data_IF_110169201757
#
_entry.id   IF_110169201757
#
_cell.length_a   1.000
_cell.length_b   1.000
_cell.length_c   1.000
_cell.angle_alpha   90.00
_cell.angle_beta   90.00
_cell.angle_gamma   90.00
#
_symmetry.space_group_name_H-M   'P 1'
#
loop_
_entity.id
_entity.type
_entity.pdbx_description
1 polymer ?
#
# COMPACT_ATOMS: atom_id res chain seq x y z
N UNK A 1 30.16 -23.29 47.55
CA UNK A 1 30.10 -21.56 47.96
C UNK A 1 28.59 -21.21 46.84
N UNK A 2 27.81 -21.81 47.72
CA UNK A 2 26.13 -21.84 46.70
C UNK A 2 25.56 -20.14 46.96
N UNK A 3 24.78 -19.95 45.77
CA UNK A 3 24.55 -18.40 46.05
C UNK A 3 23.18 -19.12 46.47
N UNK A 4 22.44 -17.80 47.32
CA UNK A 4 21.16 -18.35 47.87
C UNK A 4 19.84 -17.69 47.48
N UNK A 5 18.74 -17.95 47.33
CA UNK A 5 17.50 -17.50 47.13
C UNK A 5 17.21 -15.68 47.43
N UNK A 6 16.78 -15.39 46.32
CA UNK A 6 15.67 -14.09 46.55
C UNK A 6 14.77 -14.53 45.05
N UNK A 7 13.13 -15.28 45.92
CA UNK A 7 12.11 -15.36 45.07
C UNK A 7 11.72 -14.76 46.11
N UNK A 8 11.47 -13.39 46.43
CA UNK A 8 9.69 -12.70 46.86
C UNK A 8 9.03 -13.15 46.18
N UNK A 9 7.58 -13.43 47.06
CA UNK A 9 6.70 -13.60 46.65
C UNK A 9 5.44 -12.62 46.62
N UNK A 10 5.03 -12.23 45.23
CA UNK A 10 4.04 -10.94 45.14
C UNK A 10 3.32 -11.68 43.83
N UNK A 11 2.43 -12.17 44.06
CA UNK A 11 1.43 -12.44 43.40
C UNK A 11 0.38 -11.06 43.11
N UNK A 12 0.50 -10.65 42.29
CA UNK A 12 -0.21 -9.38 42.18
C UNK A 12 -1.52 -10.04 41.34
N UNK A 13 -2.41 -10.56 41.67
CA UNK A 13 -3.90 -10.38 40.89
C UNK A 13 -4.15 -9.27 40.28
N UNK A 14 -3.96 -9.08 38.84
CA UNK A 14 -4.25 -8.47 37.86
C UNK A 14 -5.90 -8.85 37.77
N UNK A 15 -7.02 -7.75 37.96
CA UNK A 15 -7.83 -7.62 37.55
C UNK A 15 -8.18 -7.89 36.20
N UNK A 16 -9.26 -8.43 35.94
CA UNK A 16 -9.21 -8.19 34.25
C UNK A 16 -10.62 -7.03 33.90
N UNK A 17 -10.41 -6.32 34.86
CA UNK A 17 -11.83 -4.78 34.35
C UNK A 17 -10.49 -3.86 34.39
N UNK A 18 -10.11 -3.33 32.63
CA UNK A 18 -9.91 -2.30 32.66
C UNK A 18 -8.98 -1.84 31.51
N UNK A 19 -9.05 -3.00 30.50
CA UNK A 19 -8.44 -2.70 29.12
C UNK A 19 -9.89 -1.79 28.58
N UNK A 20 -10.38 -0.87 28.84
CA UNK A 20 -10.82 -0.36 27.62
C UNK A 20 -10.48 0.25 26.50
N UNK A 21 -10.67 -0.29 25.65
CA UNK A 21 -10.46 0.53 24.09
C UNK A 21 -10.07 1.78 23.92
N UNK A 22 -8.42 1.62 24.21
CA UNK A 22 -8.28 2.96 23.62
C UNK A 22 -7.69 3.19 22.15
N UNK A 23 -8.08 2.16 21.70
CA UNK A 23 -7.73 2.13 20.34
C UNK A 23 -9.45 2.72 19.57
N UNK A 24 -9.26 3.93 19.17
CA UNK A 24 -10.79 4.93 18.38
C UNK A 24 -10.42 4.41 17.03
N UNK A 25 -10.68 3.26 16.48
CA UNK A 25 -10.58 3.19 15.28
C UNK A 25 -11.46 3.60 14.56
N UNK A 26 -11.10 4.61 14.02
CA UNK A 26 -11.75 5.40 12.94
C UNK A 26 -13.13 4.39 11.94
N UNK A 27 -14.06 4.15 11.79
CA UNK A 27 -14.93 2.41 11.37
C UNK A 27 -14.71 3.34 10.35
N UNK A 28 -14.43 2.67 8.75
CA UNK A 28 -15.02 2.56 7.54
C UNK A 28 -15.64 3.57 7.08
N UNK A 29 -16.79 3.85 8.12
CA UNK A 29 -17.89 4.61 7.65
C UNK A 29 -17.36 6.23 7.99
N UNK A 30 -16.81 6.53 8.64
CA UNK A 30 -16.39 7.44 9.23
C UNK A 30 -15.03 7.69 8.18
N UNK A 31 -14.08 7.24 7.86
CA UNK A 31 -13.51 7.64 7.13
C UNK A 31 -14.10 8.05 5.32
N UNK A 32 -14.99 7.21 5.52
CA UNK A 32 -15.73 7.49 4.05
C UNK A 32 -16.36 8.56 4.32
N UNK A 33 -17.20 9.08 5.06
CA UNK A 33 -17.93 10.16 5.53
C UNK A 33 -17.01 11.23 6.21
N UNK A 34 -15.49 11.19 5.91
CA UNK A 34 -14.90 12.17 6.15
C UNK A 34 -14.08 12.60 4.66
N UNK A 35 -14.07 11.69 4.20
CA UNK A 35 -13.67 11.56 2.94
C UNK A 35 -14.85 12.57 1.41
N UNK A 36 -16.03 12.13 2.22
CA UNK A 36 -17.25 12.59 1.81
C UNK A 36 -17.83 14.52 2.11
N UNK A 37 -16.85 13.98 3.12
CA UNK A 37 -16.76 15.92 3.99
C UNK A 37 -15.96 16.87 3.14
N UNK A 38 -14.99 16.25 3.04
CA UNK A 38 -13.83 17.22 2.38
C UNK A 38 -14.20 17.05 0.52
N UNK A 39 -14.79 16.29 0.14
CA UNK A 39 -15.69 16.39 -1.19
C UNK A 39 -16.30 17.88 -1.39
N UNK A 40 -17.51 17.54 -0.12
CA UNK A 40 -18.62 18.32 -0.22
C UNK A 40 -18.08 19.89 -0.03
N UNK A 41 -16.87 20.02 0.87
CA UNK A 41 -16.45 21.49 1.16
C UNK A 41 -15.63 21.79 -0.11
N UNK A 42 -14.85 21.37 -0.81
CA UNK A 42 -14.90 21.74 -2.16
C UNK A 42 -15.81 22.15 -2.91
N UNK A 43 -16.86 21.47 -3.14
CA UNK A 43 -18.32 21.58 -3.58
C UNK A 43 -18.67 22.96 -3.76
N UNK A 44 -18.74 23.38 -2.22
CA UNK A 44 -19.36 24.82 -1.73
C UNK A 44 -18.41 25.95 -2.40
N UNK A 45 -16.97 25.41 -3.15
CA UNK A 45 -16.11 26.59 -3.29
C UNK A 45 -16.77 26.93 -4.89
N UNK A 46 -17.44 26.50 -5.94
CA UNK A 46 -17.57 26.22 -6.84
C UNK A 46 -18.37 27.32 -7.62
N UNK A 47 -19.16 28.44 -6.60
CA UNK A 47 -19.89 29.36 -7.27
C UNK A 47 -18.99 30.58 -7.89
N UNK A 48 -17.94 30.35 -8.28
CA UNK A 48 -16.88 31.39 -8.57
C UNK A 48 -15.93 30.49 -9.23
N UNK A 49 -15.79 30.47 -10.50
CA UNK A 49 -15.12 30.11 -11.83
C UNK A 49 -14.51 28.22 -11.90
N UNK A 50 -15.19 28.12 -13.18
CA UNK A 50 -14.62 27.22 -13.94
C UNK A 50 -13.41 26.51 -13.63
N UNK A 51 -13.30 25.76 -12.96
CA UNK A 51 -11.68 24.93 -12.17
C UNK A 51 -12.28 23.55 -11.64
N UNK A 52 -13.63 23.05 -11.61
CA UNK A 52 -13.84 21.83 -10.91
C UNK A 52 -14.19 20.43 -11.22
N UNK A 53 -14.25 20.45 -12.52
CA UNK A 53 -14.81 19.51 -13.48
C UNK A 53 -13.26 18.87 -13.94
N UNK A 54 -12.14 18.95 -14.24
CA UNK A 54 -11.57 18.37 -14.64
C UNK A 54 -10.22 17.20 -13.96
N UNK A 55 -11.12 16.79 -13.18
CA UNK A 55 -10.53 15.36 -12.73
C UNK A 55 -10.78 13.95 -13.39
N UNK A 56 -11.88 13.63 -13.67
CA UNK A 56 -12.60 12.93 -14.43
C UNK A 56 -11.51 12.63 -15.80
N UNK A 57 -10.91 12.32 -15.73
CA UNK A 57 -9.77 12.15 -17.16
C UNK A 57 -8.04 12.71 -16.54
N UNK A 58 -8.26 13.11 -15.53
CA UNK A 58 -6.70 13.71 -15.55
C UNK A 58 -5.72 12.37 -14.79
N UNK A 59 -4.88 12.57 -15.95
CA UNK A 59 -3.64 11.53 -14.59
C UNK A 59 -2.54 12.36 -14.43
N UNK A 60 -2.99 13.46 -13.51
CA UNK A 60 -2.19 14.17 -12.83
C UNK A 60 -2.25 14.18 -11.74
N UNK A 61 -1.05 14.14 -10.50
CA UNK A 61 -0.90 13.52 -9.06
C UNK A 61 -0.89 14.87 -8.69
N UNK A 62 -1.40 15.75 -7.86
CA UNK A 62 -1.40 16.77 -7.08
C UNK A 62 -0.58 16.40 -6.02
N UNK A 63 0.30 16.47 -5.47
CA UNK A 63 0.72 16.12 -4.12
C UNK A 63 1.01 17.67 -3.16
N UNK A 64 -0.40 18.42 -3.32
CA UNK A 64 -0.52 19.31 -2.68
C UNK A 64 -0.94 19.38 -1.72
N UNK A 65 -1.53 18.32 -1.69
CA UNK A 65 -2.95 17.56 -1.52
C UNK A 65 -3.29 16.32 -0.55
N UNK A 66 -4.10 15.60 -0.17
CA UNK A 66 -3.72 14.42 0.14
C UNK A 66 -4.99 13.59 -1.19
N UNK A 67 -5.93 13.99 -1.65
CA UNK A 67 -6.35 13.45 -2.38
C UNK A 67 -5.78 13.17 -3.77
N UNK A 68 -4.48 14.10 -3.92
CA UNK A 68 -3.49 14.08 -5.30
C UNK A 68 -2.61 12.48 -4.53
N UNK A 69 -2.27 12.31 -3.10
CA UNK A 69 -1.62 11.32 -2.04
C UNK A 69 -2.29 10.52 -2.72
N UNK A 70 -3.46 10.29 -2.53
CA UNK A 70 -4.71 9.13 -2.34
C UNK A 70 -4.65 8.84 -4.02
N UNK A 71 -4.54 9.05 -4.85
CA UNK A 71 -4.94 8.92 -6.35
C UNK A 71 -3.45 8.13 -6.74
N UNK A 72 -2.34 9.06 -6.26
CA UNK A 72 -1.05 7.93 -6.22
C UNK A 72 -0.98 6.62 -5.98
N UNK A 73 -1.64 6.47 -4.43
CA UNK A 73 -1.94 5.24 -4.05
C UNK A 73 -2.69 4.46 -4.47
N UNK A 74 -3.42 5.01 -4.71
CA UNK A 74 -5.26 4.23 -6.12
C UNK A 74 -4.23 4.24 -7.53
N UNK A 75 -3.05 4.47 -7.67
CA UNK A 75 -2.46 4.03 -9.37
C UNK A 75 -1.72 2.48 -9.07
N UNK A 76 -0.54 2.69 -7.78
CA UNK A 76 0.02 1.84 -7.53
C UNK A 76 -1.04 0.68 -7.36
N UNK A 77 -1.80 0.73 -6.52
CA UNK A 77 -2.93 -0.73 -5.92
C UNK A 77 -3.60 -0.51 -7.30
N UNK A 78 -3.52 -0.27 -8.48
CA UNK A 78 -4.58 -0.19 -9.48
C UNK A 78 -3.52 -1.33 -10.58
N UNK A 79 -2.11 -1.25 -10.60
CA UNK A 79 -1.45 -1.61 -10.87
C UNK A 79 -0.78 -3.10 -10.39
N UNK A 80 -1.15 -3.00 -8.96
CA UNK A 80 -0.46 -4.47 -8.04
C UNK A 80 -1.69 -5.31 -8.61
N UNK A 81 -2.78 -5.28 -8.25
CA UNK A 81 -4.55 -5.42 -8.42
C UNK A 81 -4.28 -6.41 -10.19
N UNK A 82 -4.11 -5.48 -10.94
CA UNK A 82 -4.53 -6.15 -12.24
C UNK A 82 -2.65 -6.85 -12.46
N UNK A 83 -1.63 -7.03 -11.99
CA UNK A 83 -0.63 -7.79 -11.98
C UNK A 83 -1.27 -9.14 -11.09
N UNK A 84 -1.64 -9.33 -10.12
CA UNK A 84 -1.78 -10.21 -9.41
C UNK A 84 -2.89 -11.43 -10.31
N UNK A 85 -4.00 -10.48 -10.87
CA UNK A 85 -5.22 -10.72 -11.56
C UNK A 85 -4.51 -11.97 -12.49
N UNK A 86 -3.78 -10.99 -13.35
CA UNK A 86 -3.52 -11.40 -14.46
C UNK A 86 -2.28 -12.56 -14.21
N UNK A 87 -1.83 -13.07 -13.38
CA UNK A 87 -0.55 -14.11 -12.49
C UNK A 87 -1.93 -15.18 -12.24
N UNK A 88 -3.00 -14.67 -11.86
CA UNK A 88 -3.92 -16.01 -11.17
C UNK A 88 -4.89 -16.28 -12.72
N UNK A 89 -4.90 -15.56 -13.23
CA UNK A 89 -6.27 -16.58 -14.56
C UNK A 89 -5.01 -17.13 -15.01
N UNK A 90 -4.06 -16.97 -15.07
CA UNK A 90 -2.85 -17.52 -16.02
C UNK A 90 -1.43 -18.55 -15.49
N UNK A 91 -1.71 -18.95 -14.13
CA UNK A 91 -0.33 -19.11 -13.53
C UNK A 91 0.55 -19.70 -13.79
N UNK A 92 2.43 -19.94 -13.82
CA UNK A 92 3.26 -20.54 -14.43
C UNK A 92 2.79 -21.59 -13.60
N UNK A 93 3.09 -22.50 -15.04
CA UNK A 93 2.98 -24.04 -14.87
C UNK A 93 4.38 -24.62 -14.16
N UNK A 94 5.32 -24.16 -13.49
CA UNK A 94 6.46 -24.03 -12.33
C UNK A 94 6.14 -23.83 -11.36
N UNK A 95 5.26 -23.01 -10.74
CA UNK A 95 4.88 -22.55 -9.57
C UNK A 95 5.17 -23.85 -8.52
N UNK A 96 5.86 -23.55 -7.19
CA UNK A 96 5.92 -25.03 -6.52
C UNK A 96 4.38 -24.50 -5.35
N UNK A 97 4.21 -26.24 -4.61
CA UNK A 97 3.10 -25.93 -4.07
C UNK A 97 2.61 -24.99 -3.21
N UNK A 98 1.78 -24.38 -2.62
CA UNK A 98 1.55 -23.80 -1.98
C UNK A 98 1.46 -21.97 -2.49
N UNK A 99 2.53 -21.91 -3.29
CA UNK A 99 3.00 -20.58 -4.30
C UNK A 99 1.49 -19.61 -4.62
N UNK A 100 0.60 -20.67 -5.39
CA UNK A 100 -0.42 -19.93 -6.23
C UNK A 100 -1.12 -19.33 -5.18
N UNK A 101 -1.57 -20.26 -3.51
CA UNK A 101 -2.22 -19.58 -2.70
C UNK A 101 -2.23 -18.67 -1.89
N UNK A 102 -0.58 -18.63 -1.95
CA UNK A 102 -0.15 -17.35 -1.77
C UNK A 102 -0.45 -15.78 -2.94
N UNK A 103 0.05 -15.92 -3.46
CA UNK A 103 -0.26 -15.04 -4.91
C UNK A 103 -1.96 -14.72 -5.35
N UNK A 104 -3.02 -15.87 -4.81
CA UNK A 104 -4.33 -15.28 -4.98
C UNK A 104 -4.58 -14.74 -3.15
N UNK A 105 -4.01 -14.89 -2.26
CA UNK A 105 -4.19 -14.18 -1.46
C UNK A 105 -3.83 -13.03 -1.24
N UNK A 106 -2.82 -12.40 -1.83
CA UNK A 106 -2.07 -11.50 -1.96
C UNK A 106 -2.73 -10.52 -2.66
N UNK A 107 -3.64 -11.29 -3.96
CA UNK A 107 -4.18 -10.49 -5.20
C UNK A 107 -5.67 -10.25 -4.35
N UNK A 108 -6.21 -11.08 -3.21
CA UNK A 108 -7.52 -10.85 -2.86
C UNK A 108 -7.26 -8.94 -2.03
N UNK A 109 -6.10 -8.98 -1.54
CA UNK A 109 -5.97 -7.91 -0.66
C UNK A 109 -5.76 -6.59 -1.15
N UNK A 110 -4.97 -6.69 -2.44
CA UNK A 110 -5.14 -5.71 -3.28
C UNK A 110 -6.01 -5.38 -4.20
N UNK A 111 -6.99 -6.38 -4.09
CA UNK A 111 -8.32 -5.92 -4.83
C UNK A 111 -9.37 -5.29 -3.96
N UNK A 112 -8.70 -5.64 -2.21
CA UNK A 112 -9.33 -4.76 -1.43
C UNK A 112 -9.20 -3.71 -0.75
N UNK A 113 -8.09 -3.17 -1.44
CA UNK A 113 -7.45 -2.03 -1.24
C UNK A 113 -7.61 -0.74 -2.29
N UNK A 114 -7.21 -1.19 -3.62
CA UNK A 114 -7.86 -0.78 -4.91
C UNK A 114 -9.60 -0.61 -4.67
N UNK A 115 -10.22 -1.05 -4.40
CA UNK A 115 -11.83 -1.04 -3.88
C UNK A 115 -12.06 0.04 -2.76
N UNK A 116 -11.22 0.07 -1.52
CA UNK A 116 -11.35 1.51 -0.90
C UNK A 116 -10.82 2.36 -1.18
N UNK A 117 -9.57 2.56 -1.76
CA UNK A 117 -9.31 3.80 -2.63
C UNK A 117 -10.07 4.49 -3.58
N UNK A 118 -10.41 3.35 -4.16
CA UNK A 118 -11.62 4.00 -5.43
C UNK A 118 -12.83 4.48 -4.97
N UNK A 119 -13.53 3.81 -3.87
CA UNK A 119 -14.76 4.14 -3.10
C UNK A 119 -14.46 5.98 -2.12
N UNK A 120 -13.33 5.76 -1.33
CA UNK A 120 -12.65 7.18 -1.03
C UNK A 120 -12.76 8.29 -1.82
N UNK A 121 -12.33 8.28 -2.82
CA UNK A 121 -11.55 9.08 -3.93
C UNK A 121 -13.04 9.58 -4.95
N UNK A 122 -14.05 8.21 -4.94
CA UNK A 122 -15.32 8.64 -5.49
C UNK A 122 -14.86 9.75 -7.02
N UNK A 123 -15.49 10.79 -7.61
CA UNK A 123 -15.23 11.21 -8.52
C UNK A 123 -13.93 12.19 -8.65
N UNK A 124 -13.21 12.16 -7.35
CA UNK A 124 -11.80 12.94 -7.67
C UNK A 124 -11.04 12.06 -8.21
N UNK A 125 -11.45 10.70 -8.37
CA UNK A 125 -10.23 9.55 -8.74
C UNK A 125 -9.58 9.98 -10.02
N UNK A 126 -8.08 9.72 -10.26
CA UNK A 126 -7.82 9.57 -11.62
C UNK A 126 -7.71 8.67 -12.69
N UNK A 127 -8.19 8.93 -13.63
CA UNK A 127 -8.17 7.12 -14.82
C UNK A 127 -6.66 6.81 -14.34
N UNK A 128 -7.01 5.77 -14.31
CA UNK A 128 -6.05 5.03 -14.56
C UNK A 128 -5.52 4.04 -15.89
N UNK A 129 -4.18 4.11 -16.65
CA UNK A 129 -4.24 3.63 -17.94
C UNK A 129 -4.08 2.42 -18.35
N UNK A 130 -4.32 1.96 -18.92
CA UNK A 130 -3.91 0.33 -19.10
C UNK A 130 -2.16 -0.30 -18.70
N UNK A 131 -2.79 -1.16 -18.11
CA UNK A 131 -1.07 -1.96 -17.69
C UNK A 131 -0.74 -2.66 -18.90
N UNK A 132 0.65 -2.67 -18.48
CA UNK A 132 1.12 -3.23 -19.53
C UNK A 132 2.68 -3.68 -18.65
N UNK A 133 3.10 -4.86 -19.55
CA UNK A 133 3.94 -5.92 -18.49
C UNK A 133 5.32 -5.47 -19.08
N UNK A 134 6.61 -4.93 -19.73
CA UNK A 134 7.61 -4.84 -20.26
C UNK A 134 8.46 -5.96 -19.41
N UNK A 135 9.13 -6.99 -20.28
CA UNK A 135 10.43 -7.59 -19.53
C UNK A 135 9.87 -8.19 -18.45
N UNK A 136 8.25 -8.84 -18.07
CA UNK A 136 7.95 -9.98 -17.24
C UNK A 136 7.48 -11.06 -18.15
N UNK A 137 7.60 -12.08 -17.94
CA UNK A 137 7.50 -13.31 -18.65
C UNK A 137 6.46 -14.63 -17.47
N UNK A 138 5.29 -14.00 -17.85
CA UNK A 138 3.93 -14.44 -17.27
C UNK A 138 3.92 -16.08 -17.31
N UNK A 139 4.93 -16.69 -18.20
CA UNK A 139 5.02 -18.39 -17.85
C UNK A 139 5.99 -18.82 -16.83
N UNK A 140 6.80 -18.13 -16.65
CA UNK A 140 8.00 -18.12 -15.49
C UNK A 140 7.86 -17.53 -14.14
N UNK A 141 8.11 -18.69 -13.04
CA UNK A 141 7.57 -18.48 -11.83
C UNK A 141 8.75 -17.65 -11.00
N UNK A 142 10.12 -17.63 -11.61
CA UNK A 142 11.24 -17.00 -11.72
C UNK A 142 10.93 -14.99 -11.75
N UNK A 143 10.34 -15.32 -12.71
CA UNK A 143 9.70 -13.82 -13.32
C UNK A 143 8.93 -12.84 -12.55
N UNK A 144 7.62 -13.70 -12.42
CA UNK A 144 6.47 -13.76 -12.04
C UNK A 144 7.07 -13.30 -10.34
N UNK A 145 7.25 -13.76 -9.70
CA UNK A 145 7.80 -14.06 -8.52
C UNK A 145 8.76 -13.14 -7.53
N UNK A 146 9.99 -12.14 -8.40
CA UNK A 146 10.55 -11.99 -8.90
C UNK A 146 9.77 -10.12 -9.16
N UNK A 147 9.13 -9.63 -10.25
CA UNK A 147 8.52 -9.07 -10.44
C UNK A 147 7.03 -8.87 -9.19
N UNK A 148 6.85 -9.74 -8.60
CA UNK A 148 5.83 -9.22 -7.75
C UNK A 148 6.44 -9.19 -6.43
N UNK A 149 7.82 -9.21 -6.10
CA UNK A 149 8.32 -8.97 -4.72
C UNK A 149 8.96 -7.34 -5.42
N UNK A 150 9.27 -7.20 -6.33
CA UNK A 150 9.45 -5.69 -6.84
C UNK A 150 8.35 -4.39 -6.97
N UNK A 151 7.30 -5.08 -7.19
CA UNK A 151 6.48 -4.30 -6.36
C UNK A 151 5.98 -4.07 -5.59
N UNK A 152 5.57 -5.12 -4.79
CA UNK A 152 5.59 -4.97 -3.17
C UNK A 152 6.51 -4.35 -2.40
N UNK A 153 7.77 -4.25 -2.56
CA UNK A 153 8.68 -3.77 -2.01
C UNK A 153 8.69 -2.23 -2.16
N UNK A 154 8.58 -1.83 -3.54
CA UNK A 154 8.36 0.02 -4.01
C UNK A 154 6.87 0.24 -3.78
N UNK A 155 5.70 -0.53 -3.51
CA UNK A 155 4.91 0.06 -2.69
C UNK A 155 5.22 0.03 -1.40
N UNK A 156 5.32 -0.81 -0.36
CA UNK A 156 6.44 -0.38 1.08
C UNK A 156 7.05 0.43 0.98
N UNK A 157 7.96 1.23 0.26
CA UNK A 157 8.69 2.42 0.17
C UNK A 157 7.67 3.36 -0.68
N UNK A 158 7.07 3.31 -1.32
CA UNK A 158 6.19 4.25 -1.77
C UNK A 158 4.90 4.73 -0.49
N UNK A 159 4.35 3.87 0.00
CA UNK A 159 3.47 4.39 1.13
C UNK A 159 4.33 5.00 2.30
N UNK A 160 5.63 4.62 2.39
CA UNK A 160 6.14 5.51 3.78
C UNK A 160 6.84 6.46 2.38
N UNK A 161 6.87 7.06 2.12
CA UNK A 161 7.64 8.29 1.55
C UNK A 161 6.19 9.31 1.14
N UNK A 162 5.31 8.71 0.59
CA UNK A 162 4.18 9.33 0.27
C UNK A 162 3.41 9.88 1.60
N UNK A 163 3.01 9.26 2.86
CA UNK A 163 2.61 8.97 4.11
C UNK A 163 3.53 10.87 4.55
N UNK A 164 4.83 11.08 4.18
CA UNK A 164 5.13 11.84 4.71
C UNK A 164 4.08 13.49 4.21
N UNK A 165 3.88 12.91 3.38
CA UNK A 165 3.45 14.41 2.57
C UNK A 165 1.39 14.63 3.22
N UNK A 166 1.48 13.56 3.70
CA UNK A 166 -0.29 13.41 4.19
C UNK A 166 -0.30 13.82 5.31
N UNK A 167 -1.51 14.89 5.05
CA UNK A 167 -1.87 16.28 6.10
C UNK A 167 -2.93 15.44 7.39
N UNK A 168 -3.93 15.16 6.64
CA UNK A 168 -5.36 14.75 7.40
C UNK A 168 -4.88 13.20 8.22
N UNK A 169 -4.71 13.07 9.90
CA UNK A 169 -4.58 11.81 10.53
C UNK A 169 -4.52 10.49 10.25
N UNK A 170 -5.96 10.93 9.61
CA UNK A 170 -7.37 9.76 9.48
C UNK A 170 -6.57 8.78 8.19
N UNK A 171 -6.04 9.73 7.34
CA UNK A 171 -5.95 9.36 5.84
C UNK A 171 -4.17 8.90 6.06
N UNK A 172 -3.70 9.24 7.06
CA UNK A 172 -2.04 8.89 7.64
C UNK A 172 -2.48 7.03 8.26
N UNK A 173 -3.35 7.37 9.12
CA UNK A 173 -3.86 5.97 9.59
C UNK A 173 -3.59 4.56 9.01
N UNK A 174 -4.97 5.73 7.38
CA UNK A 174 -5.22 4.58 6.50
C UNK A 174 -4.10 3.64 6.19
N UNK A 175 -3.04 4.89 5.47
CA UNK A 175 -2.42 4.57 4.50
C UNK A 175 -0.97 3.56 5.86
N UNK A 176 -1.20 4.08 6.88
CA UNK A 176 -0.31 2.88 7.75
C UNK A 176 -0.52 1.62 7.87
N UNK A 177 -1.78 1.41 7.77
CA UNK A 177 -2.82 -0.35 7.92
C UNK A 177 -2.35 -0.61 6.50
N UNK A 178 -2.60 -0.36 5.36
CA UNK A 178 -2.25 -0.63 4.31
C UNK A 178 -0.62 -0.78 3.86
N UNK A 179 0.39 0.23 4.31
CA UNK A 179 1.78 -0.51 4.20
C UNK A 179 2.42 -1.31 5.08
N UNK A 180 1.48 -1.54 6.41
CA UNK A 180 1.69 -2.53 7.67
C UNK A 180 0.79 -4.58 6.74
N UNK A 181 0.04 -4.14 5.56
CA UNK A 181 -0.18 -5.51 4.46
C UNK A 181 0.53 -5.64 3.39
N UNK A 182 1.20 -4.48 3.30
CA UNK A 182 2.15 -4.34 1.61
C UNK A 182 3.88 -5.23 2.33
N UNK A 183 3.84 -4.43 3.44
CA UNK A 183 5.48 -5.29 3.84
C UNK A 183 5.41 -6.79 4.71
N UNK A 184 4.02 -7.00 4.67
CA UNK A 184 3.93 -8.42 4.49
C UNK A 184 3.96 -9.51 3.44
N UNK A 185 2.63 -8.65 2.30
CA UNK A 185 3.32 -9.30 1.24
C UNK A 185 4.34 -9.54 0.63
N UNK A 186 5.62 -8.22 0.48
CA UNK A 186 6.98 -7.96 0.26
C UNK A 186 7.69 -9.47 1.11
N UNK A 187 7.79 -9.40 2.15
CA UNK A 187 8.13 -10.56 2.84
C UNK A 187 7.85 -11.73 2.42
N UNK A 188 6.59 -12.05 2.29
CA UNK A 188 6.63 -12.97 2.14
C UNK A 188 7.12 -13.95 0.29
N UNK A 189 7.12 -12.92 -0.32
CA UNK A 189 7.34 -13.14 -1.80
C UNK A 189 8.87 -13.21 -1.79
N UNK A 190 9.22 -12.75 -0.54
CA UNK A 190 11.44 -12.66 -0.61
C UNK A 190 11.71 -14.47 0.01
N UNK A 191 10.64 -14.37 0.96
CA UNK A 191 10.89 -15.90 1.07
C UNK A 191 10.45 -17.06 0.14
N UNK A 192 9.79 -16.87 -0.27
CA UNK A 192 9.35 -17.88 -1.53
C UNK A 192 10.83 -17.43 -2.16
N UNK A 193 11.42 -16.54 -2.54
CA UNK A 193 12.21 -16.24 -3.92
C UNK A 193 13.76 -16.74 -3.29
N UNK A 194 13.76 -16.76 -1.74
CA UNK A 194 15.04 -17.05 -1.39
C UNK A 194 15.07 -17.69 0.17
N UNK A 195 14.21 -19.12 0.54
CA UNK A 195 13.72 -19.63 1.27
C UNK A 195 14.53 -19.47 2.95
N UNK A 196 14.71 -19.51 3.95
CA UNK A 196 15.06 -19.81 5.51
C UNK A 196 16.33 -18.77 5.01
N UNK A 197 16.16 -17.79 4.26
CA UNK A 197 17.16 -16.78 4.27
C UNK A 197 16.92 -15.41 5.03
N UNK A 198 17.78 -14.65 5.31
CA UNK A 198 17.71 -13.27 5.79
C UNK A 198 16.73 -11.93 5.04
N UNK A 199 16.37 -13.02 3.66
CA UNK A 199 15.97 -11.66 2.53
C UNK A 199 14.74 -11.26 2.85
N UNK A 200 14.07 -11.54 3.79
CA UNK A 200 12.73 -11.42 4.37
C UNK A 200 12.53 -9.92 4.81
N UNK A 201 13.66 -9.44 5.25
CA UNK A 201 14.03 -8.40 5.41
C UNK A 201 15.36 -7.67 5.37
N UNK A 202 15.80 -8.07 4.29
CA UNK A 202 16.97 -7.91 3.67
C UNK A 202 17.63 -6.30 3.86
N UNK A 203 18.85 -5.98 4.15
CA UNK A 203 19.48 -4.77 4.12
C UNK A 203 19.34 -4.02 2.65
N UNK A 204 18.63 -4.41 1.98
CA UNK A 204 18.34 -3.71 0.84
C UNK A 204 16.98 -2.83 0.99
N UNK A 205 15.88 -3.00 1.77
CA UNK A 205 14.79 -2.85 2.23
C UNK A 205 14.74 -2.26 3.46
N UNK A 206 15.56 -3.06 4.63
CA UNK A 206 15.73 -2.22 5.82
C UNK A 206 16.79 -1.15 6.57
N UNK A 207 16.37 -0.28 6.68
CA UNK A 207 17.93 0.15 7.27
C UNK A 207 18.37 -0.08 8.24
N UNK A 208 19.82 0.47 8.89
CA UNK A 208 20.48 0.36 10.38
C UNK A 208 19.99 0.80 11.20
N UNK A 209 18.63 1.26 11.36
CA UNK A 209 17.85 1.61 12.21
C UNK A 209 16.56 0.93 12.59
N UNK A 210 16.23 -0.09 11.33
CA UNK A 210 15.30 -1.56 11.57
C UNK A 210 13.96 -0.66 10.87
N UNK A 211 14.40 0.31 10.27
CA UNK A 211 12.68 1.00 9.37
C UNK A 211 12.69 0.44 8.06
N UNK A 212 12.10 0.32 7.31
CA UNK A 212 11.69 0.41 5.65
C UNK A 212 11.93 1.59 5.02
N UNK A 213 12.64 1.29 4.34
CA UNK A 213 12.80 2.59 3.01
C UNK A 213 12.05 3.47 2.89
N UNK A 214 12.00 4.59 2.66
CA UNK A 214 11.40 5.54 2.06
C UNK A 214 11.21 6.06 0.76
N UNK A 215 10.51 6.29 -0.19
CA UNK A 215 10.81 6.57 -1.53
C UNK A 215 10.15 7.88 -1.83
N UNK A 216 10.73 8.92 -2.57
CA UNK A 216 9.62 10.16 -2.89
C UNK A 216 8.73 9.71 -4.47
N UNK A 217 7.31 10.08 -3.89
CA UNK A 217 6.75 9.76 -5.10
C UNK A 217 7.17 9.88 -6.52
N UNK A 218 7.95 11.08 -6.68
CA UNK A 218 8.51 11.09 -8.09
C UNK A 218 9.40 9.83 -8.15
N UNK A 219 10.53 9.41 -7.00
CA UNK A 219 11.37 8.33 -7.84
C UNK A 219 10.36 6.65 -7.87
N UNK A 220 9.24 6.90 -7.41
CA UNK A 220 8.04 5.80 -7.26
C UNK A 220 7.63 5.78 -8.69
N UNK A 221 7.10 6.59 -8.62
CA UNK A 221 6.72 6.95 -10.34
C UNK A 221 7.78 6.51 -11.73
N UNK A 222 8.73 7.49 -11.65
CA UNK A 222 9.75 6.91 -12.23
C UNK A 222 10.24 5.41 -12.55
N UNK A 223 9.87 4.41 -11.62
CA UNK A 223 10.26 3.27 -11.56
C UNK A 223 8.48 2.69 -12.58
N UNK A 224 7.70 3.05 -11.94
CA UNK A 224 6.57 2.40 -12.19
C UNK A 224 5.97 2.77 -13.56
N UNK A 225 6.18 3.76 -14.38
CA UNK A 225 6.10 4.28 -15.31
C UNK A 225 5.69 3.86 -16.85
N UNK A 226 6.68 2.67 -17.02
CA UNK A 226 7.19 1.75 -17.56
C UNK A 226 5.66 1.03 -17.89
N UNK A 227 4.96 0.25 -16.75
CA UNK A 227 4.34 -0.70 -16.79
C UNK A 227 2.79 -0.20 -16.78
N UNK A 228 2.57 1.16 -17.44
CA UNK A 228 1.10 2.36 -17.81
C UNK A 228 1.59 3.07 -19.18
N UNK A 229 0.37 2.31 -20.11
CA UNK A 229 0.26 2.59 -21.85
C UNK A 229 0.43 3.99 -21.92
N UNK A 230 0.05 4.87 -21.14
CA UNK A 230 0.29 6.00 -20.93
C UNK A 230 0.70 6.64 -19.68
N UNK A 231 1.78 7.74 -19.44
CA UNK A 231 2.54 8.40 -18.78
C UNK A 231 1.33 9.02 -17.86
N UNK A 232 1.79 9.18 -16.90
CA UNK A 232 1.21 10.13 -15.39
C UNK A 232 2.25 11.93 -15.40
N UNK A 233 1.53 12.40 -14.68
CA UNK A 233 2.20 13.98 -14.52
C UNK A 233 2.10 13.77 -13.06
N UNK A 234 3.30 14.43 -12.40
CA UNK A 234 3.08 14.85 -10.54
C UNK A 234 3.54 16.47 -10.81
N UNK A 235 2.82 16.73 -9.45
CA UNK A 235 3.12 18.01 -9.23
C UNK A 235 3.34 18.54 -7.69
N UNK A 236 3.65 19.42 -7.33
CA UNK A 236 3.87 19.73 -5.94
C UNK A 236 4.86 18.38 -5.18
N UNK A 237 5.74 17.64 -5.80
CA UNK A 237 6.78 17.54 -4.94
C UNK A 237 8.10 18.25 -4.81
#
# INVERSE_FOLDING_TARGET
MTLPDMIGRGAATLSSDGVGSAWGGSSRREFLTLAAKGAAALGMATTLGGCAIAAAGSRKFDFRDDFGILNFAYALETLESRFYVKVCEAPPADLRPGELQVLQDIRDHELAHRRFLKRSLQILRVEVPMSVWPGIDFTSRMSVLTAARNFEDLGVAGYNGAGTHIRLAEFLTIAGKIVSVEARHAAALRDLLNPNSRDFAGDDVIDEMGMDRALEPGEVLAQTQKYFAEPYTAVGL
#
